data_IF_969818280958
#
_entry.id   IF_969818280958
#
_cell.length_a   1.000
_cell.length_b   1.000
_cell.length_c   1.000
_cell.angle_alpha   90.00
_cell.angle_beta   90.00
_cell.angle_gamma   90.00
#
_symmetry.space_group_name_H-M   'P 1'
#
loop_
_entity.id
_entity.type
_entity.pdbx_description
1 polymer ?
#
# COMPACT_ATOMS: atom_id res chain seq x y z
N UNK A 1 3.20 3.92 2.36
CA UNK A 1 3.51 5.40 3.04
C UNK A 1 2.23 5.51 3.83
N UNK A 2 1.73 3.90 4.69
CA UNK A 2 0.94 4.39 5.86
C UNK A 2 -0.53 5.50 5.76
N UNK A 3 -0.57 5.71 4.24
CA UNK A 3 -2.12 6.37 3.58
C UNK A 3 -3.22 4.90 3.58
N UNK A 4 -3.78 5.27 4.01
CA UNK A 4 -5.64 4.47 3.22
C UNK A 4 -6.20 4.89 1.53
N UNK A 5 -5.78 4.24 0.84
CA UNK A 5 -6.92 4.80 -0.37
C UNK A 5 -7.83 4.28 -0.82
N UNK A 6 -8.87 5.17 -0.89
CA UNK A 6 -10.38 4.71 -1.47
C UNK A 6 -10.55 4.36 -2.85
N UNK A 7 -9.87 3.32 -3.24
CA UNK A 7 -9.66 2.72 -4.78
C UNK A 7 -10.81 2.56 -5.44
N UNK A 8 -11.85 1.92 -4.87
CA UNK A 8 -13.25 1.46 -5.43
C UNK A 8 -13.70 2.39 -6.64
N UNK A 9 -13.11 3.08 -7.21
CA UNK A 9 -13.55 4.33 -8.27
C UNK A 9 -12.60 3.24 -9.60
N UNK A 10 -11.37 3.10 -8.62
CA UNK A 10 -10.68 1.90 -9.49
C UNK A 10 -10.85 0.73 -10.05
N UNK A 11 -12.14 -0.13 -9.22
CA UNK A 11 -12.16 -1.86 -9.15
C UNK A 11 -11.85 -2.69 -10.42
N UNK A 12 -12.08 -1.59 -12.22
CA UNK A 12 -11.24 -2.61 -13.15
C UNK A 12 -9.70 -3.05 -12.67
N UNK A 13 -9.14 -2.23 -11.60
CA UNK A 13 -7.89 -2.43 -11.49
C UNK A 13 -7.58 -3.49 -10.28
N UNK A 14 -8.12 -2.95 -9.55
CA UNK A 14 -8.10 -3.56 -7.97
C UNK A 14 -8.90 -4.35 -7.13
N UNK A 15 -10.15 -4.71 -7.93
CA UNK A 15 -11.07 -5.37 -8.29
C UNK A 15 -10.81 -6.47 -8.47
N UNK A 16 -11.66 -7.80 -8.02
CA UNK A 16 -11.33 -9.35 -8.57
C UNK A 16 -11.20 -9.52 -10.20
N UNK A 17 -10.12 -10.27 -10.49
CA UNK A 17 -9.64 -10.37 -12.19
C UNK A 17 -8.70 -9.19 -12.66
N UNK A 18 -8.36 -8.09 -11.77
CA UNK A 18 -7.85 -6.89 -12.10
C UNK A 18 -6.56 -7.20 -12.16
N UNK A 19 -5.77 -6.25 -13.06
CA UNK A 19 -3.81 -6.73 -12.95
C UNK A 19 -3.40 -6.19 -11.40
N UNK A 20 -4.00 -5.59 -10.95
CA UNK A 20 -3.50 -4.85 -9.38
C UNK A 20 -4.58 -5.79 -8.43
N UNK A 21 -5.36 -7.11 -8.38
CA UNK A 21 -6.08 -7.59 -7.50
C UNK A 21 -5.33 -7.79 -6.05
N UNK A 22 -3.90 -8.16 -6.49
CA UNK A 22 -3.10 -8.71 -5.17
C UNK A 22 -3.06 -7.57 -4.06
N UNK A 23 -3.05 -5.73 -4.57
CA UNK A 23 -2.73 -5.38 -3.56
C UNK A 23 -4.29 -5.13 -3.10
N UNK A 24 -5.63 -4.96 -3.44
CA UNK A 24 -6.65 -4.80 -2.71
C UNK A 24 -6.52 -5.25 -0.91
N UNK A 25 -6.87 -3.85 -0.34
CA UNK A 25 -7.38 -4.77 1.02
C UNK A 25 -5.65 -4.80 1.81
N UNK A 26 -4.63 -4.47 1.40
CA UNK A 26 -3.16 -4.86 2.13
C UNK A 26 -2.20 -3.23 2.18
N UNK A 27 -1.38 -3.27 2.52
CA UNK A 27 -0.09 -2.39 2.63
C UNK A 27 0.50 -2.97 1.15
N UNK A 28 0.64 -2.02 0.12
CA UNK A 28 1.27 -2.26 -0.95
C UNK A 28 2.15 -1.70 -1.65
N UNK A 29 3.14 -1.03 0.08
CA UNK A 29 4.18 -0.20 -0.82
C UNK A 29 5.23 -0.89 -0.86
N UNK A 30 5.64 -2.04 -0.50
CA UNK A 30 6.95 -2.66 -1.18
C UNK A 30 6.27 -3.00 -2.58
N UNK A 31 5.47 -3.91 -2.55
CA UNK A 31 5.33 -4.18 -4.28
C UNK A 31 5.12 -3.35 -5.42
N UNK A 32 4.58 -1.72 -4.73
CA UNK A 32 4.46 -0.74 -5.41
C UNK A 32 6.24 0.17 -6.03
N UNK A 33 7.16 0.02 -4.80
CA UNK A 33 8.50 0.08 -4.52
C UNK A 33 9.22 -0.24 -5.08
N UNK A 34 9.01 -1.76 -5.39
CA UNK A 34 10.57 -2.84 -6.15
C UNK A 34 9.42 -3.03 -7.97
N UNK A 35 7.92 -1.95 -7.77
CA UNK A 35 7.50 -2.85 -9.33
C UNK A 35 6.49 -4.21 -9.47
N UNK A 36 6.81 -4.76 -8.38
CA UNK A 36 6.53 -6.34 -8.14
C UNK A 36 5.38 -6.87 -7.85
N UNK A 37 4.50 -7.76 -8.41
CA UNK A 37 3.14 -8.28 -8.07
C UNK A 37 3.43 -9.72 -7.42
N UNK A 38 4.33 -10.21 -6.77
CA UNK A 38 5.10 -11.16 -6.48
C UNK A 38 4.53 -11.50 -4.96
N UNK A 39 4.37 -12.47 -4.66
CA UNK A 39 3.29 -13.08 -3.38
C UNK A 39 4.73 -12.70 -2.12
N UNK A 40 5.66 -12.66 -2.39
CA UNK A 40 6.80 -12.52 -1.41
C UNK A 40 6.85 -10.65 -0.75
N UNK A 41 5.98 -9.98 -2.18
CA UNK A 41 6.13 -8.53 -1.95
C UNK A 41 5.16 -8.51 -1.57
N UNK A 42 4.38 -8.65 -1.59
CA UNK A 42 2.72 -8.40 -0.74
C UNK A 42 2.85 -8.63 1.04
N UNK A 43 2.22 -7.87 1.46
CA UNK A 43 1.69 -8.51 3.15
C UNK A 43 0.89 -9.47 2.90
N UNK A 44 1.58 -10.47 3.64
CA UNK A 44 1.36 -11.55 3.86
C UNK A 44 0.09 -11.57 5.25
N UNK A 45 0.71 -11.29 5.84
CA UNK A 45 0.14 -11.18 7.43
C UNK A 45 -0.57 -9.71 8.12
N UNK A 46 -1.44 -9.82 7.73
CA UNK A 46 -2.15 -8.53 7.55
C UNK A 46 -2.83 -8.18 9.57
N UNK A 47 -2.66 -8.81 9.88
CA UNK A 47 -2.83 -8.37 11.84
C UNK A 47 -1.17 -8.10 12.41
N UNK A 48 -0.09 -8.88 11.29
CA UNK A 48 0.90 -8.05 11.67
C UNK A 48 1.79 -6.94 11.90
N UNK A 49 2.91 -6.88 12.39
CA UNK A 49 3.77 -5.69 12.32
C UNK A 49 3.98 -4.87 10.66
N UNK A 50 3.45 -3.86 10.77
CA UNK A 50 3.90 -3.13 9.36
C UNK A 50 4.68 -3.06 9.01
N UNK A 51 5.40 -3.28 8.03
CA UNK A 51 6.40 -3.29 6.93
C UNK A 51 7.16 -2.26 7.04
N UNK A 52 8.11 -2.15 7.48
CA UNK A 52 8.96 -0.20 7.61
C UNK A 52 9.89 -0.02 6.49
N UNK A 53 9.58 -0.87 5.53
CA UNK A 53 10.63 -0.12 4.25
C UNK A 53 12.08 0.26 4.18
N UNK A 54 12.41 0.01 5.53
CA UNK A 54 13.57 0.49 5.92
C UNK A 54 14.88 -0.15 4.80
N UNK A 55 14.53 -1.10 4.12
CA UNK A 55 15.86 -2.28 3.11
C UNK A 55 15.42 -1.43 1.86
N UNK A 56 14.55 -0.48 1.84
CA UNK A 56 14.74 0.20 0.34
C UNK A 56 15.44 0.81 -0.44
N UNK A 57 16.36 1.37 -1.10
CA UNK A 57 16.87 2.03 -2.34
C UNK A 57 16.50 2.96 -2.19
N UNK A 58 17.04 4.18 -2.73
CA UNK A 58 16.97 5.46 -3.50
C UNK A 58 15.73 5.31 -4.85
N UNK A 59 16.43 4.77 -5.51
CA UNK A 59 15.61 4.30 -6.64
C UNK A 59 13.77 4.12 -6.63
N UNK A 60 13.59 2.74 -5.35
CA UNK A 60 12.40 2.67 -5.08
C UNK A 60 11.62 3.24 -4.37
N UNK A 61 12.62 4.31 -3.30
CA UNK A 61 11.81 5.38 -2.58
C UNK A 61 11.14 6.63 -3.18
N UNK A 62 12.23 6.63 -4.70
CA UNK A 62 11.21 7.46 -5.44
C UNK A 62 10.05 7.01 -6.40
N UNK A 63 10.37 5.71 -6.67
CA UNK A 63 8.82 4.94 -7.28
C UNK A 63 8.12 4.57 -6.55
N UNK A 64 7.99 4.92 -5.31
CA UNK A 64 6.81 4.80 -4.04
C UNK A 64 6.61 5.70 -3.56
N UNK A 65 7.18 6.95 -4.04
CA UNK A 65 6.80 8.50 -3.78
C UNK A 65 5.75 8.81 -5.30
N UNK A 66 6.62 8.31 -6.26
CA UNK A 66 5.40 8.45 -7.23
C UNK A 66 4.15 8.04 -7.87
N UNK A 67 4.25 6.61 -7.19
CA UNK A 67 2.65 5.92 -6.63
C UNK A 67 1.97 6.96 -5.99
N UNK A 68 2.33 7.36 -4.82
CA UNK A 68 1.34 7.85 -3.84
C UNK A 68 1.09 9.32 -4.66
N UNK A 69 1.96 9.82 -5.04
CA UNK A 69 1.10 11.31 -5.60
C UNK A 69 0.33 11.04 -6.76
N UNK A 70 0.94 10.02 -7.27
CA UNK A 70 -1.01 9.42 -8.56
C UNK A 70 -1.93 9.03 -7.76
N UNK A 71 -1.74 8.51 -6.71
CA UNK A 71 -3.35 8.00 -5.69
C UNK A 71 -3.32 9.15 -4.90
N UNK A 72 -2.81 10.04 -4.28
CA UNK A 72 -3.31 11.43 -3.90
C UNK A 72 -4.02 12.60 -5.07
N UNK A 73 -3.73 12.31 -6.49
CA UNK A 73 -3.88 12.71 -7.06
C UNK A 73 -5.65 12.18 -7.73
N UNK A 74 -5.59 10.67 -7.56
CA UNK A 74 -6.99 9.81 -8.25
C UNK A 74 -7.72 9.29 -7.23
N UNK A 75 -7.49 9.45 -6.20
CA UNK A 75 -8.15 8.33 -5.09
C UNK A 75 -8.43 9.23 -3.83
N UNK A 76 -9.16 8.90 -2.87
CA UNK A 76 -9.38 9.81 -2.04
C UNK A 76 -8.73 9.12 -0.71
N UNK A 77 -7.98 9.79 -0.38
CA UNK A 77 -7.12 9.13 1.64
C UNK A 77 -8.42 9.22 2.48
N UNK A 78 -8.95 7.91 2.78
CA UNK A 78 -9.28 7.48 3.74
C UNK A 78 -9.15 7.27 5.32
N UNK A 79 -7.66 7.38 5.34
CA UNK A 79 -7.16 7.07 6.74
C UNK A 79 -5.80 7.07 6.69
N UNK A 80 -5.73 6.73 7.78
CA UNK A 80 -3.63 5.89 8.30
C UNK A 80 -3.67 4.64 8.44
N UNK A 81 -2.91 4.07 7.55
CA UNK A 81 -2.57 2.68 8.05
C UNK A 81 -1.96 1.91 9.83
N UNK A 82 -2.02 1.61 10.46
CA UNK A 82 -1.71 1.24 11.59
C UNK A 82 -1.41 -0.24 11.74
N UNK A 83 -0.32 -0.32 12.70
CA UNK A 83 -0.42 -2.34 13.35
C UNK A 83 -1.79 -2.43 13.96
N UNK A 84 -1.89 -3.87 13.62
CA UNK A 84 -3.05 -4.50 14.37
C UNK A 84 -3.27 -4.25 15.99
N UNK A 85 -1.93 -3.99 16.29
CA UNK A 85 -2.26 -3.57 17.53
C UNK A 85 -1.84 -2.19 17.91
N UNK A 86 -1.61 -0.61 17.83
CA UNK A 86 -1.53 0.29 17.76
C UNK A 86 -2.62 1.33 17.82
N UNK A 87 -4.12 0.90 17.71
CA UNK A 87 -4.96 1.70 17.79
C UNK A 87 -5.04 1.86 19.25
N UNK A 88 -4.67 3.45 19.73
CA UNK A 88 -4.72 3.96 21.12
C UNK A 88 -3.77 4.90 20.99
N UNK A 89 -2.97 5.42 20.19
CA UNK A 89 -1.44 5.85 20.74
C UNK A 89 -2.19 7.56 19.65
N UNK A 90 -3.20 8.08 19.78
CA UNK A 90 -3.63 9.36 19.73
C UNK A 90 -4.04 10.32 20.62
N UNK A 91 -3.03 10.53 21.44
CA UNK A 91 -2.77 11.51 22.69
C UNK A 91 -3.37 13.04 22.02
#
# INVERSE_FOLDING_TARGET
>A
RGHVFDVTSGRQFYGPGGPYENFAGRDASRGLAHGSFDEDMLTSDLDGPLDTLSDLNDEQKEALRGWEERFNEKYLVVGKLVAAGEQGKEE
#
